data_IF_694425859333
#
_entry.id   IF_694425859333
#
_cell.length_a   1.000
_cell.length_b   1.000
_cell.length_c   1.000
_cell.angle_alpha   90.00
_cell.angle_beta   90.00
_cell.angle_gamma   90.00
#
_symmetry.space_group_name_H-M   'P 1'
#
loop_
_entity.id
_entity.type
_entity.pdbx_description
1 polymer ?
#
# COMPACT_ATOMS: atom_id res chain seq x y z
N UNK A 1 20.81 10.04 9.39
CA UNK A 1 20.08 9.57 8.19
C UNK A 1 20.38 7.97 9.16
N UNK A 2 19.20 7.44 9.46
CA UNK A 2 19.56 5.97 9.87
C UNK A 2 20.17 4.84 8.04
N UNK A 3 20.96 4.16 8.74
CA UNK A 3 21.79 3.13 7.76
C UNK A 3 21.14 2.00 8.40
N UNK A 4 21.03 0.85 7.17
CA UNK A 4 20.87 -0.51 7.75
C UNK A 4 22.46 -1.29 6.19
N UNK A 5 22.55 -2.18 7.07
CA UNK A 5 23.54 -3.26 6.57
C UNK A 5 22.89 -4.43 6.65
N UNK A 6 22.56 -4.69 5.43
CA UNK A 6 22.14 -6.48 4.88
C UNK A 6 23.08 -6.58 4.53
N UNK A 7 23.73 -8.36 5.39
CA UNK A 7 24.52 -9.41 4.96
C UNK A 7 24.23 -10.63 4.52
N UNK A 8 24.80 -11.24 3.77
CA UNK A 8 23.92 -12.72 3.27
C UNK A 8 22.89 -12.45 2.33
N UNK A 9 22.99 -11.54 1.57
CA UNK A 9 22.16 -11.59 0.39
C UNK A 9 22.23 -12.21 -0.54
N UNK A 10 21.83 -13.19 -0.87
CA UNK A 10 21.66 -14.28 -2.48
C UNK A 10 22.40 -13.51 -3.48
N UNK A 11 23.09 -14.06 -4.25
CA UNK A 11 23.66 -13.55 -5.35
C UNK A 11 22.74 -13.22 -6.55
N UNK A 12 21.57 -14.23 -6.03
CA UNK A 12 20.59 -13.98 -7.43
C UNK A 12 19.65 -13.17 -7.18
N UNK A 13 18.90 -13.01 -6.11
CA UNK A 13 18.41 -11.32 -5.05
C UNK A 13 18.94 -10.48 -5.78
N UNK A 14 20.36 -9.82 -5.33
CA UNK A 14 21.39 -8.84 -5.50
C UNK A 14 20.79 -8.99 -7.46
N UNK A 15 21.70 -9.94 -8.17
CA UNK A 15 21.14 -9.77 -9.64
C UNK A 15 19.63 -9.09 -9.64
N UNK A 16 18.64 -9.96 -9.51
CA UNK A 16 16.99 -9.64 -9.90
C UNK A 16 16.93 -8.17 -9.39
N UNK A 17 17.38 -7.62 -8.49
CA UNK A 17 17.08 -6.17 -7.70
C UNK A 17 17.62 -5.09 -8.40
N UNK A 18 19.06 -5.62 -9.16
CA UNK A 18 19.89 -4.54 -10.37
C UNK A 18 18.89 -4.59 -11.57
N UNK A 19 18.25 -5.47 -11.72
CA UNK A 19 17.94 -5.79 -12.94
C UNK A 19 16.00 -4.99 -13.22
N UNK A 20 15.24 -4.93 -11.98
CA UNK A 20 14.57 -4.20 -11.13
C UNK A 20 15.07 -3.09 -11.69
N UNK A 21 15.41 -2.26 -10.71
CA UNK A 21 16.34 -0.71 -10.26
C UNK A 21 16.37 -0.65 -12.04
N UNK A 22 17.00 -0.98 -12.59
CA UNK A 22 17.40 -0.72 -14.42
C UNK A 22 16.21 -0.41 -14.76
N UNK A 23 15.21 -1.56 -15.08
CA UNK A 23 13.68 -1.19 -15.46
C UNK A 23 13.19 -0.25 -15.15
N UNK A 24 13.45 0.13 -13.60
CA UNK A 24 12.21 0.69 -13.02
C UNK A 24 13.24 2.40 -13.21
N UNK A 25 14.57 2.79 -13.99
CA UNK A 25 15.43 3.91 -14.05
C UNK A 25 15.59 4.33 -13.13
N UNK A 26 15.61 3.72 -11.61
CA UNK A 26 16.27 4.33 -10.42
C UNK A 26 18.02 3.44 -9.86
N UNK A 27 18.73 3.84 -9.08
CA UNK A 27 19.50 3.34 -8.40
C UNK A 27 18.96 1.98 -7.48
N UNK A 28 19.90 0.99 -7.70
CA UNK A 28 19.86 0.10 -6.61
C UNK A 28 19.76 0.34 -5.45
N UNK A 29 20.22 1.62 -4.82
CA UNK A 29 19.76 1.65 -3.72
C UNK A 29 18.10 2.16 -3.51
N UNK A 30 18.11 3.50 -4.27
CA UNK A 30 16.21 3.56 -4.33
C UNK A 30 15.80 2.33 -4.25
N UNK A 31 15.79 1.62 -4.97
CA UNK A 31 14.67 0.54 -5.48
C UNK A 31 14.99 -0.05 -3.85
N UNK A 32 15.85 -0.72 -3.30
CA UNK A 32 15.83 -1.31 -2.34
C UNK A 32 15.17 -0.27 -1.07
N UNK A 33 15.11 0.77 -0.72
CA UNK A 33 14.79 1.83 -0.25
C UNK A 33 13.05 1.89 0.00
N UNK A 34 12.70 1.87 -1.41
CA UNK A 34 11.31 1.60 -1.31
C UNK A 34 10.69 0.58 -1.20
N UNK A 35 11.03 -0.72 -1.45
CA UNK A 35 10.72 -1.78 -1.63
C UNK A 35 10.65 -1.97 0.62
N UNK A 36 11.84 -1.46 1.10
CA UNK A 36 11.39 -1.48 2.55
C UNK A 36 10.49 -0.81 2.92
N UNK A 37 10.71 0.64 2.92
CA UNK A 37 9.41 1.96 3.02
C UNK A 37 8.37 0.98 2.89
N UNK A 38 7.69 0.51 1.47
CA UNK A 38 6.41 -0.07 1.00
C UNK A 38 6.08 -0.94 2.15
N UNK A 39 6.93 -2.20 2.04
CA UNK A 39 6.95 -3.25 3.49
C UNK A 39 6.72 -2.98 4.95
N UNK A 40 7.29 -1.67 5.34
CA UNK A 40 7.38 -1.25 6.51
C UNK A 40 5.47 -0.67 6.51
N UNK A 41 5.16 0.10 5.49
CA UNK A 41 3.70 0.87 5.34
C UNK A 41 2.74 -0.31 4.87
N UNK A 42 2.75 -1.34 3.71
CA UNK A 42 1.89 -2.38 3.92
C UNK A 42 1.61 -3.14 5.02
N UNK A 43 0.24 -2.77 5.41
CA UNK A 43 -0.51 -3.46 6.35
C UNK A 43 -0.89 -4.79 6.05
N UNK A 44 0.03 -5.45 6.78
CA UNK A 44 0.03 -6.84 6.99
C UNK A 44 -1.77 -7.23 6.53
N UNK A 45 -1.97 -8.88 5.98
CA UNK A 45 -3.22 -9.10 6.00
C UNK A 45 -4.13 -9.63 7.37
N UNK A 46 -3.62 -9.22 8.95
CA UNK A 46 -3.88 -9.50 10.02
C UNK A 46 -4.70 -8.11 10.37
N UNK A 47 -3.27 -7.42 10.09
CA UNK A 47 -4.05 -5.97 10.27
C UNK A 47 -4.74 -5.07 9.56
N UNK A 48 -4.45 -5.71 8.21
CA UNK A 48 -5.87 -5.47 7.27
C UNK A 48 -7.74 -6.03 7.68
N UNK A 49 -7.10 -7.06 7.87
CA UNK A 49 -8.27 -7.71 8.71
C UNK A 49 -8.99 -6.89 9.96
N UNK A 50 -7.86 -6.48 11.06
CA UNK A 50 -8.43 -6.06 11.94
C UNK A 50 -9.00 -4.57 11.83
N UNK A 51 -8.46 -3.65 11.10
CA UNK A 51 -8.77 -2.46 10.72
C UNK A 51 -10.23 -2.57 9.97
N UNK A 52 -10.31 -3.86 9.05
CA UNK A 52 -11.82 -4.21 8.28
C UNK A 52 -12.72 -4.28 9.19
N UNK A 53 -12.01 -5.27 10.40
CA UNK A 53 -13.19 -5.53 11.97
C UNK A 53 -13.60 -4.44 12.10
N UNK A 54 -12.64 -3.35 12.47
CA UNK A 54 -13.20 -2.23 13.18
C UNK A 54 -14.08 -1.51 12.26
N UNK A 55 -13.81 -1.02 10.95
CA UNK A 55 -14.74 0.00 10.46
C UNK A 55 -15.77 -1.08 10.12
N UNK A 56 -16.09 -2.33 10.02
CA UNK A 56 -17.49 -3.26 9.89
C UNK A 56 -18.48 -3.00 11.22
N UNK A 57 -17.60 -2.93 12.32
CA UNK A 57 -18.70 -2.76 14.21
C UNK A 57 -18.73 -1.52 13.36
N UNK A 58 -18.07 -0.85 13.62
CA UNK A 58 -18.34 0.63 12.94
C UNK A 58 -19.58 1.41 12.45
N UNK A 59 -19.63 0.94 11.33
CA UNK A 59 -20.34 0.63 10.44
C UNK A 59 -21.66 -0.26 10.50
N UNK A 60 -21.55 -0.72 11.10
CA UNK A 60 -22.50 -1.99 11.50
C UNK A 60 -23.88 -1.06 12.14
N UNK A 61 -25.04 -1.41 11.28
CA UNK A 61 -26.29 -0.23 12.10
C UNK A 61 -26.89 0.45 11.71
N UNK A 62 -25.80 1.39 11.39
CA UNK A 62 -26.10 2.49 10.49
C UNK A 62 -26.63 2.58 9.03
N UNK A 63 -27.82 2.82 8.81
CA UNK A 63 -28.45 2.87 7.59
C UNK A 63 -27.58 4.19 6.43
N UNK A 64 -26.88 4.14 5.64
CA UNK A 64 -26.31 4.72 4.86
C UNK A 64 -27.89 5.64 3.65
N UNK A 65 -27.68 6.61 3.45
CA UNK A 65 -28.15 6.92 2.01
C UNK A 65 -27.31 6.16 0.94
N UNK A 66 -28.66 5.92 -0.43
CA UNK A 66 -27.78 5.25 -2.01
C UNK A 66 -27.19 6.54 -2.11
N UNK A 67 -26.01 6.28 -2.32
CA UNK A 67 -25.10 8.21 -2.75
C UNK A 67 -25.44 7.92 -3.96
N UNK A 68 -25.47 6.74 -4.56
CA UNK A 68 -26.26 7.44 -6.48
C UNK A 68 -27.24 8.09 -6.44
N UNK A 69 -28.52 8.00 -5.87
CA UNK A 69 -29.44 7.89 -5.41
C UNK A 69 -29.17 9.99 -5.40
N UNK A 70 -28.35 10.47 -3.99
CA UNK A 70 -28.15 11.49 -3.63
C UNK A 70 -27.41 12.55 -5.45
N UNK A 71 -26.40 11.60 -5.82
CA UNK A 71 -25.11 12.39 -6.83
C UNK A 71 -26.45 12.69 -7.63
N UNK A 72 -27.49 12.04 -8.63
CA UNK A 72 -28.48 12.49 -8.96
C UNK A 72 -29.11 13.24 -9.03
N UNK A 73 -29.99 13.14 -7.58
CA UNK A 73 -30.25 14.86 -7.18
C UNK A 73 -29.70 15.88 -7.21
N UNK A 74 -28.35 15.67 -7.23
CA UNK A 74 -27.23 17.49 -7.50
C UNK A 74 -27.02 17.87 -8.59
N UNK A 75 -26.91 16.35 -9.50
CA UNK A 75 -26.82 17.11 -10.82
C UNK A 75 -28.22 17.54 -11.99
N UNK A 76 -29.58 16.63 -11.15
CA UNK A 76 -30.89 17.17 -11.92
C UNK A 76 -31.05 18.83 -11.18
N UNK A 77 -30.37 19.08 -10.49
CA UNK A 77 -30.69 20.53 -9.48
C UNK A 77 -29.58 22.01 -9.93
N UNK A 78 -28.89 21.65 -11.10
CA UNK A 78 -28.02 22.41 -11.98
C UNK A 78 -28.71 22.89 -13.35
#
# INVERSE_FOLDING_TARGET
MPEILVRGLDQKTVKRLKERARTSGRSLQQEVKDILERAATTLTMEEARRLSETWHRRLAGRSFSDSAELIRADRDSR
#
